data_IF_504826279276
#
_entry.id   IF_504826279276
#
_cell.length_a   1.000
_cell.length_b   1.000
_cell.length_c   1.000
_cell.angle_alpha   90.00
_cell.angle_beta   90.00
_cell.angle_gamma   90.00
#
_symmetry.space_group_name_H-M   'P 1'
#
loop_
_entity.id
_entity.type
_entity.pdbx_description
1 polymer ?
#
# COMPACT_ATOMS: atom_id res chain seq x y z
N UNK A 1 -2.89 10.75 5.32
CA UNK A 1 -4.49 10.38 4.10
C UNK A 1 -4.92 9.60 5.66
N UNK A 2 -5.66 9.82 6.44
CA UNK A 2 -6.10 8.82 7.29
C UNK A 2 -7.36 7.50 6.52
N UNK A 3 -7.21 6.47 7.34
CA UNK A 3 -7.74 5.20 6.46
C UNK A 3 -9.45 5.78 6.22
N UNK A 4 -10.00 6.33 7.39
CA UNK A 4 -11.43 6.74 6.56
C UNK A 4 -11.78 7.49 5.48
N UNK A 5 -10.83 8.48 5.41
CA UNK A 5 -10.45 9.19 3.81
C UNK A 5 -10.01 8.20 3.05
N UNK A 6 -9.72 7.18 3.19
CA UNK A 6 -9.28 6.32 1.80
C UNK A 6 -10.79 5.83 1.58
N UNK A 7 -11.87 5.08 2.34
CA UNK A 7 -12.83 4.15 2.51
C UNK A 7 -14.09 4.86 1.92
N UNK A 8 -14.18 6.12 2.20
CA UNK A 8 -14.86 7.32 1.01
C UNK A 8 -14.07 7.47 0.10
N UNK A 9 -12.91 7.55 -0.63
CA UNK A 9 -12.64 8.07 -1.92
C UNK A 9 -12.65 6.86 -2.79
N UNK A 10 -12.80 5.33 -2.21
CA UNK A 10 -13.12 4.10 -2.79
C UNK A 10 -14.11 3.83 -3.20
N UNK A 11 -15.72 4.29 -2.38
CA UNK A 11 -16.55 4.54 -2.38
C UNK A 11 -17.09 4.70 -3.55
N UNK A 12 -16.88 6.40 -3.62
CA UNK A 12 -17.01 7.69 -4.64
C UNK A 12 -16.50 6.87 -5.83
N UNK A 13 -15.76 6.03 -6.01
CA UNK A 13 -14.72 5.71 -7.35
C UNK A 13 -15.31 4.72 -7.91
N UNK A 14 -16.20 3.30 -6.75
CA UNK A 14 -16.51 2.22 -7.38
C UNK A 14 -18.03 1.94 -7.26
N UNK A 15 -18.66 2.58 -6.43
CA UNK A 15 -19.92 2.75 -5.96
C UNK A 15 -20.37 1.67 -4.90
N UNK A 16 -19.28 0.76 -4.30
CA UNK A 16 -19.26 -0.06 -3.53
C UNK A 16 -19.72 0.22 -2.16
N UNK A 17 -20.37 0.14 -1.70
CA UNK A 17 -21.01 0.54 -0.13
C UNK A 17 -19.82 1.11 1.02
N UNK A 18 -19.64 1.67 2.03
CA UNK A 18 -18.53 1.85 2.57
C UNK A 18 -18.44 1.05 3.32
N UNK A 19 -19.13 0.03 3.92
CA UNK A 19 -19.07 -1.41 5.02
C UNK A 19 -18.36 -1.99 3.88
N UNK A 20 -18.53 -2.53 2.94
CA UNK A 20 -17.80 -3.47 2.25
C UNK A 20 -16.86 -2.72 1.96
N UNK A 21 -16.20 -1.92 1.50
CA UNK A 21 -14.75 -1.35 1.14
C UNK A 21 -14.31 -1.49 2.03
N UNK A 22 -14.51 -1.08 3.39
CA UNK A 22 -13.86 -1.31 5.24
C UNK A 22 -13.47 -2.54 4.96
N UNK A 23 -14.76 -3.76 4.69
CA UNK A 23 -14.53 -4.93 5.49
C UNK A 23 -13.08 -5.80 4.46
N UNK A 24 -13.28 -5.25 2.74
CA UNK A 24 -12.54 -5.74 1.97
C UNK A 24 -10.69 -5.08 2.53
N UNK A 25 -10.88 -3.75 2.77
CA UNK A 25 -9.49 -3.33 3.18
C UNK A 25 -9.01 -4.14 4.54
N UNK A 26 -9.92 -4.39 5.54
CA UNK A 26 -9.63 -4.85 6.50
C UNK A 26 -8.69 -6.42 6.74
N UNK A 27 -9.58 -7.32 5.64
CA UNK A 27 -9.41 -8.53 5.27
C UNK A 27 -8.38 -8.50 4.39
N UNK A 28 -7.40 -7.59 3.51
CA UNK A 28 -6.55 -7.27 2.78
C UNK A 28 -5.61 -6.84 3.60
N UNK A 29 -5.90 -6.17 4.52
CA UNK A 29 -4.76 -6.14 6.11
C UNK A 29 -4.10 -7.20 6.74
N UNK A 30 -5.56 -8.47 6.92
CA UNK A 30 -5.13 -9.38 7.36
C UNK A 30 -4.17 -10.46 6.56
N UNK A 31 -4.37 -10.62 5.88
CA UNK A 31 -4.00 -11.47 4.71
C UNK A 31 -2.70 -11.39 4.55
N UNK A 32 -2.35 -10.21 4.16
CA UNK A 32 -0.97 -9.42 3.77
C UNK A 32 0.00 -9.26 5.21
N UNK A 33 -0.89 -9.45 6.35
CA UNK A 33 0.19 -9.56 7.52
C UNK A 33 0.58 -10.80 7.74
N UNK A 34 -0.03 -11.86 7.48
CA UNK A 34 0.01 -13.47 7.65
C UNK A 34 0.83 -13.86 6.68
N UNK A 35 0.70 -13.17 5.31
CA UNK A 35 1.78 -13.49 4.49
C UNK A 35 3.18 -13.24 4.87
N UNK A 36 3.00 -11.98 5.61
CA UNK A 36 4.63 -11.17 5.95
C UNK A 36 5.40 -12.10 6.93
N UNK A 37 4.40 -12.14 8.09
CA UNK A 37 4.22 -13.04 9.49
C UNK A 37 5.18 -14.35 8.84
N UNK A 38 4.71 -14.82 7.91
CA UNK A 38 5.31 -16.19 7.08
C UNK A 38 6.76 -16.41 6.70
N UNK A 39 6.91 -15.10 6.48
CA UNK A 39 8.56 -14.70 5.47
C UNK A 39 8.08 -14.77 4.74
N UNK A 40 7.25 -14.57 3.80
CA UNK A 40 6.52 -14.60 2.43
C UNK A 40 6.38 -12.96 1.60
N UNK A 41 6.94 -12.91 0.44
CA UNK A 41 7.05 -11.70 -0.39
C UNK A 41 5.59 -11.40 -0.95
N UNK A 42 5.25 -10.32 -0.46
CA UNK A 42 3.68 -10.08 -0.68
C UNK A 42 3.81 -9.09 -2.08
N UNK A 43 3.35 -9.69 -3.25
CA UNK A 43 3.55 -8.56 -4.58
C UNK A 43 2.39 -7.89 -4.63
N UNK A 44 2.05 -6.84 -5.13
CA UNK A 44 0.66 -5.88 -5.41
C UNK A 44 1.05 -5.11 -6.72
N UNK A 45 0.30 -5.70 -7.18
CA UNK A 45 0.54 -5.24 -9.11
C UNK A 45 0.15 -4.07 -9.00
N UNK A 46 1.08 -3.53 -9.56
CA UNK A 46 1.32 -1.95 -10.18
C UNK A 46 1.60 -0.69 -8.86
N UNK A 47 1.82 -1.73 -7.92
CA UNK A 47 2.22 -0.59 -6.07
C UNK A 47 3.58 -1.00 -5.99
N UNK A 48 3.95 -2.18 -6.09
CA UNK A 48 5.38 -2.68 -5.78
C UNK A 48 5.07 -4.13 -4.79
N UNK A 49 5.70 -4.48 -4.13
CA UNK A 49 6.08 -5.52 -3.23
C UNK A 49 6.51 -5.47 -2.00
N UNK A 50 5.98 -6.06 -0.58
CA UNK A 50 5.64 -5.76 0.54
C UNK A 50 7.18 -7.41 0.95
N UNK A 51 8.82 -6.75 1.41
CA UNK A 51 9.57 -7.79 1.62
C UNK A 51 9.87 -7.94 3.02
N UNK A 52 9.87 -8.80 3.67
CA UNK A 52 10.39 -9.16 5.08
C UNK A 52 11.74 -9.27 5.19
N UNK A 53 12.17 -8.54 6.15
CA UNK A 53 13.84 -8.74 6.04
C UNK A 53 14.28 -9.15 7.63
N UNK A 54 14.75 -9.85 7.86
CA UNK A 54 15.51 -9.92 9.22
C UNK A 54 16.80 -8.80 9.55
N UNK A 55 16.29 -7.62 10.65
CA UNK A 55 17.36 -6.83 10.43
C UNK A 55 17.98 -7.05 12.07
N UNK A 56 19.10 -7.02 12.09
CA UNK A 56 19.94 -7.21 13.25
C UNK A 56 19.84 -5.27 13.72
N UNK A 57 19.27 -5.21 14.78
CA UNK A 57 19.70 -4.12 15.60
C UNK A 57 20.57 -4.12 16.13
N UNK A 58 21.94 -3.49 16.17
CA UNK A 58 22.84 -2.95 16.68
C UNK A 58 23.14 -3.66 18.39
N UNK A 59 23.72 -4.98 18.06
CA UNK A 59 24.08 -5.37 19.38
C UNK A 59 23.71 -7.22 19.11
N UNK A 60 22.17 -7.52 19.31
CA UNK A 60 22.44 -8.42 19.82
C UNK A 60 20.48 -9.15 19.35
N UNK A 61 19.86 -8.02 19.31
CA UNK A 61 18.38 -8.46 18.61
C UNK A 61 18.11 -8.11 17.17
N UNK A 62 17.52 -9.60 16.64
CA UNK A 62 17.15 -9.49 15.41
C UNK A 62 15.49 -9.04 15.09
N UNK A 63 15.37 -8.00 14.38
CA UNK A 63 13.77 -7.89 14.19
C UNK A 63 13.54 -7.90 12.93
N UNK A 64 12.05 -8.80 13.18
CA UNK A 64 11.43 -8.94 12.10
C UNK A 64 10.94 -7.28 11.34
N UNK A 65 11.12 -6.85 10.19
CA UNK A 65 11.16 -5.83 9.68
C UNK A 65 10.06 -5.96 8.33
N UNK A 66 9.66 -4.98 7.61
CA UNK A 66 8.95 -4.87 6.43
C UNK A 66 9.41 -4.04 5.07
N UNK A 67 9.84 -4.25 4.50
CA UNK A 67 10.24 -2.91 3.43
C UNK A 67 9.43 -3.17 2.58
N UNK A 68 8.97 -1.77 1.79
CA UNK A 68 8.24 -1.89 0.82
C UNK A 68 9.06 -1.41 -0.94
N UNK A 69 8.88 -2.63 -1.56
CA UNK A 69 9.50 -1.50 -2.75
C UNK A 69 8.78 -1.58 -3.89
N UNK A 70 8.69 -0.24 -4.51
CA UNK A 70 7.83 0.39 -5.01
C UNK A 70 7.76 -0.04 -6.89
N UNK A 71 7.00 -0.35 -7.07
CA UNK A 71 6.88 -0.84 -8.69
C UNK A 71 7.58 0.40 -9.45
N UNK A 72 8.13 0.13 -10.78
CA UNK A 72 8.50 0.89 -11.70
C UNK A 72 7.02 2.18 -11.99
N UNK A 73 6.08 1.42 -12.04
CA UNK A 73 4.81 2.18 -12.17
C UNK A 73 4.32 3.18 -11.49
N UNK A 74 4.47 2.80 -10.23
CA UNK A 74 4.37 3.72 -9.19
C UNK A 74 5.59 4.52 -8.70
N UNK A 75 6.72 4.38 -9.21
CA UNK A 75 7.52 5.18 -9.31
C UNK A 75 7.36 6.88 -10.28
N UNK A 76 7.22 6.13 -11.61
CA UNK A 76 7.04 6.65 -12.95
C UNK A 76 5.96 8.32 -12.01
N UNK A 77 4.84 7.66 -11.39
CA UNK A 77 3.41 7.95 -10.93
C UNK A 77 4.13 8.99 -10.40
N UNK A 78 4.66 9.03 -9.19
CA UNK A 78 5.29 9.63 -7.57
C UNK A 78 6.41 10.42 -8.59
N UNK A 79 7.31 10.50 -9.43
CA UNK A 79 8.03 11.58 -10.02
C UNK A 79 7.83 12.72 -11.23
N UNK A 80 5.99 12.20 -11.07
CA UNK A 80 5.70 13.78 -12.13
C UNK A 80 4.34 13.70 -11.66
N UNK A 81 4.60 14.87 -10.35
CA UNK A 81 3.50 15.48 -9.43
C UNK A 81 2.54 16.48 -10.10
N UNK A 82 3.17 17.33 -11.05
CA UNK A 82 2.69 18.09 -12.13
C UNK A 82 1.57 17.81 -13.20
N UNK A 83 1.36 16.93 -13.36
CA UNK A 83 0.55 16.82 -14.38
C UNK A 83 -0.90 16.57 -14.44
N UNK A 84 -1.61 17.53 -13.24
CA UNK A 84 -3.00 17.27 -12.89
C UNK A 84 -3.36 19.05 -12.92
N UNK A 85 -2.30 19.97 -12.69
CA UNK A 85 -2.66 21.42 -13.06
C UNK A 85 -3.06 22.34 -13.95
N UNK A 86 -2.67 21.52 -15.29
CA UNK A 86 -2.62 21.95 -16.32
C UNK A 86 -3.64 21.99 -17.39
N UNK A 87 -5.08 20.93 -16.69
CA UNK A 87 -6.04 20.75 -17.28
C UNK A 87 -7.24 21.89 -17.03
N UNK A 88 -7.13 22.87 -16.10
CA UNK A 88 -8.02 23.60 -15.96
C UNK A 88 -8.20 25.04 -16.25
N UNK A 89 -6.82 25.36 -17.08
CA UNK A 89 -7.18 26.67 -17.73
C UNK A 89 -7.26 25.99 -19.44
N UNK A 90 -8.20 26.37 -20.33
CA UNK A 90 -8.94 25.87 -21.20
C UNK A 90 -10.30 26.78 -21.87
#
# INVERSE_FOLDING_TARGET
MKTVHLVFLIHEKTGVPTADVSRVLRELGILTSNELQANETVSLPLLGRLVPLEQTAFGEKRRRVVTFEPSPALRKKLANPFRRLRSVTS
#
